data_IF_814359586181
#
_entry.id   IF_814359586181
#
_cell.length_a   1.000
_cell.length_b   1.000
_cell.length_c   1.000
_cell.angle_alpha   90.00
_cell.angle_beta   90.00
_cell.angle_gamma   90.00
#
_symmetry.space_group_name_H-M   'P 1'
#
loop_
_entity.id
_entity.type
_entity.pdbx_description
1 polymer ?
#
# COMPACT_ATOMS: atom_id res chain seq x y z
N UNK A 1 -17.02 -10.56 -18.46
CA UNK A 1 -16.06 -10.27 -17.51
C UNK A 1 -15.36 -9.47 -16.89
N UNK A 2 -15.56 -8.90 -15.75
CA UNK A 2 -14.54 -7.46 -15.27
C UNK A 2 -13.24 -7.56 -15.75
N UNK A 3 -12.74 -6.36 -16.21
CA UNK A 3 -10.96 -6.00 -16.17
C UNK A 3 -10.38 -5.38 -14.94
N UNK A 4 -9.79 -5.99 -14.42
CA UNK A 4 -9.09 -5.34 -13.01
C UNK A 4 -7.79 -4.35 -13.41
N UNK A 5 -8.00 -3.09 -13.32
CA UNK A 5 -7.05 -2.08 -13.69
C UNK A 5 -5.71 -2.48 -12.68
N UNK A 6 -4.99 -1.14 -13.17
CA UNK A 6 -3.83 -0.65 -12.29
C UNK A 6 -5.35 0.84 -11.73
N UNK A 7 -4.43 1.07 -10.80
CA UNK A 7 -5.12 2.37 -9.60
C UNK A 7 -3.88 3.33 -9.59
N UNK A 8 -3.82 4.25 -10.14
CA UNK A 8 -2.81 5.37 -10.84
C UNK A 8 -3.32 6.76 -10.57
N UNK A 9 -2.56 7.21 -9.47
CA UNK A 9 -3.18 8.84 -9.64
C UNK A 9 -4.40 9.27 -9.35
N UNK A 10 -5.30 8.35 -8.81
CA UNK A 10 -6.84 8.33 -8.54
C UNK A 10 -7.56 8.06 -8.88
N UNK A 11 -7.02 6.87 -10.82
CA UNK A 11 -7.40 6.82 -11.83
C UNK A 11 -7.48 5.46 -12.16
N UNK A 12 -8.52 4.24 -12.65
CA UNK A 12 -8.25 3.29 -12.91
C UNK A 12 -7.46 3.60 -14.45
N UNK A 13 -6.57 2.64 -14.57
CA UNK A 13 -5.25 3.02 -15.70
C UNK A 13 -5.49 1.59 -16.50
N UNK A 14 -5.60 1.19 -17.67
CA UNK A 14 -5.48 0.06 -18.30
C UNK A 14 -3.89 0.21 -19.01
N UNK A 15 -3.20 -0.36 -19.11
CA UNK A 15 -1.87 -1.08 -19.57
C UNK A 15 -1.33 -2.04 -19.21
N UNK A 16 -0.32 -2.23 -20.09
CA UNK A 16 0.72 -3.26 -20.04
C UNK A 16 -0.38 -4.34 -21.65
N UNK A 17 0.28 -4.88 -22.10
CA UNK A 17 -0.04 -6.02 -23.43
C UNK A 17 -0.91 -7.21 -22.83
N UNK A 18 -0.33 -7.43 -21.26
CA UNK A 18 -0.81 -8.74 -20.62
C UNK A 18 -1.65 -8.64 -19.68
N UNK A 19 -2.32 -9.61 -19.59
CA UNK A 19 -3.58 -10.20 -18.52
C UNK A 19 -3.73 -11.57 -18.00
N UNK A 20 -4.21 -11.68 -16.54
CA UNK A 20 -3.74 -12.95 -15.71
C UNK A 20 -5.27 -12.88 -15.75
N UNK A 21 -5.72 -14.16 -15.78
CA UNK A 21 -6.97 -14.75 -14.71
C UNK A 21 -7.00 -15.10 -13.56
N UNK A 22 -8.33 -14.64 -12.72
CA UNK A 22 -8.71 -13.84 -11.73
C UNK A 22 -9.67 -15.31 -11.03
N UNK A 23 -9.60 -16.00 -10.27
CA UNK A 23 -10.10 -17.00 -9.98
C UNK A 23 -11.29 -16.95 -9.00
N UNK A 24 -12.38 -17.75 -8.88
CA UNK A 24 -12.60 -17.84 -7.39
C UNK A 24 -12.83 -19.12 -7.05
N UNK A 25 -12.08 -19.31 -6.09
CA UNK A 25 -11.62 -20.93 -5.54
C UNK A 25 -13.01 -21.61 -5.24
N UNK A 26 -13.95 -21.39 -4.42
CA UNK A 26 -14.64 -21.78 -4.09
C UNK A 26 -15.78 -22.71 -5.32
N UNK A 27 -15.66 -22.25 -6.61
CA UNK A 27 -16.13 -22.81 -7.91
C UNK A 27 -14.72 -23.22 -8.71
N UNK A 28 -13.83 -23.03 -8.44
CA UNK A 28 -13.34 -23.14 -9.32
C UNK A 28 -13.14 -22.05 -11.09
N UNK A 29 -13.83 -20.93 -11.15
CA UNK A 29 -14.05 -20.51 -12.33
C UNK A 29 -12.80 -19.32 -12.25
N UNK A 30 -13.23 -18.90 -13.42
CA UNK A 30 -12.80 -17.34 -13.45
C UNK A 30 -13.61 -16.24 -13.26
N UNK A 31 -13.18 -15.69 -12.58
CA UNK A 31 -14.44 -14.66 -12.28
C UNK A 31 -13.80 -12.86 -12.82
N UNK A 32 -12.88 -12.70 -13.18
CA UNK A 32 -12.60 -11.64 -13.77
C UNK A 32 -11.34 -12.20 -14.52
N UNK A 33 -10.17 -10.48 -15.18
CA UNK A 33 -9.29 -10.91 -15.58
C UNK A 33 -8.47 -9.26 -14.71
N UNK A 34 -7.43 -9.78 -14.86
CA UNK A 34 -5.97 -8.67 -14.43
C UNK A 34 -5.20 -7.94 -15.50
N UNK A 35 -5.40 -6.80 -15.35
CA UNK A 35 -4.13 -6.41 -16.19
C UNK A 35 -2.52 -6.83 -15.08
N UNK A 36 -1.30 -6.60 -16.34
CA UNK A 36 -0.06 -6.99 -16.04
C UNK A 36 0.51 -6.10 -16.44
N UNK A 37 0.80 -5.01 -15.61
CA UNK A 37 2.18 -4.04 -15.71
C UNK A 37 3.65 -4.40 -16.44
N UNK A 38 4.17 -3.64 -16.98
CA UNK A 38 5.38 -3.29 -17.01
C UNK A 38 6.24 -1.96 -16.63
N UNK A 39 7.49 -1.92 -17.78
CA UNK A 39 8.63 -0.98 -16.73
C UNK A 39 7.65 0.42 -17.28
N UNK A 40 7.42 0.73 -18.20
CA UNK A 40 6.19 1.79 -18.46
C UNK A 40 5.20 2.52 -17.51
N UNK A 41 4.63 1.38 -16.71
CA UNK A 41 3.63 1.53 -15.44
C UNK A 41 4.01 2.26 -14.62
N UNK A 42 5.26 1.22 -14.26
CA UNK A 42 6.04 1.58 -12.87
C UNK A 42 6.57 2.65 -13.40
N UNK A 43 7.36 3.48 -14.04
CA UNK A 43 7.94 4.95 -13.92
C UNK A 43 6.45 5.73 -14.20
N UNK A 44 5.54 5.33 -14.52
CA UNK A 44 4.02 6.27 -14.23
C UNK A 44 3.86 6.38 -13.00
N UNK A 45 3.69 5.62 -12.82
CA UNK A 45 3.45 5.63 -10.95
C UNK A 45 4.25 5.75 -10.02
N UNK A 46 5.52 5.96 -10.12
CA UNK A 46 6.99 6.97 -9.62
C UNK A 46 6.62 8.11 -10.04
N UNK A 47 6.88 8.62 -11.06
CA UNK A 47 6.38 10.16 -11.36
C UNK A 47 4.83 10.60 -11.11
N UNK A 48 4.00 9.81 -11.04
CA UNK A 48 3.11 9.93 -10.08
C UNK A 48 3.10 10.12 -8.84
N UNK A 49 3.80 9.32 -7.58
CA UNK A 49 4.35 9.90 -6.42
C UNK A 49 5.56 10.41 -6.65
N UNK A 50 6.16 11.49 -7.39
CA UNK A 50 7.22 12.17 -7.20
C UNK A 50 6.35 13.46 -7.41
N UNK A 51 5.46 13.91 -7.92
CA UNK A 51 4.46 14.81 -8.21
C UNK A 51 3.99 15.49 -6.51
N UNK A 52 3.29 13.71 -6.15
CA UNK A 52 2.31 14.44 -4.75
C UNK A 52 3.44 14.29 -3.50
N UNK A 53 4.32 13.87 -3.68
CA UNK A 53 5.63 14.12 -2.73
C UNK A 53 6.20 15.00 -2.27
N UNK A 54 6.16 16.22 -3.72
CA UNK A 54 6.70 17.42 -3.32
C UNK A 54 5.83 18.49 -2.43
N UNK A 55 4.42 18.30 -2.04
CA UNK A 55 3.27 18.61 -0.93
C UNK A 55 3.51 17.79 0.58
N UNK A 56 3.50 16.43 -0.35
CA UNK A 56 3.11 15.50 1.08
C UNK A 56 3.93 15.88 2.01
N UNK A 57 5.27 15.58 1.99
CA UNK A 57 6.48 15.68 2.50
C UNK A 57 6.56 17.15 3.74
N UNK A 58 6.03 18.25 3.45
CA UNK A 58 5.53 19.52 4.11
C UNK A 58 4.25 19.53 4.94
N UNK A 59 3.35 18.13 4.61
CA UNK A 59 2.30 18.04 5.12
C UNK A 59 2.89 17.64 6.85
N UNK A 60 2.00 18.49 7.79
CA UNK A 60 2.21 18.26 9.05
C UNK A 60 2.16 16.75 10.05
N UNK A 61 2.43 15.98 10.45
CA UNK A 61 2.66 15.00 10.87
C UNK A 61 0.78 14.98 11.80
N UNK A 62 0.54 15.68 12.17
CA UNK A 62 -1.06 15.78 13.00
C UNK A 62 -1.95 15.84 11.69
N UNK A 63 -1.56 16.60 10.55
CA UNK A 63 -2.75 16.18 9.50
C UNK A 63 -2.76 14.90 8.46
N UNK A 64 -1.46 14.34 8.68
CA UNK A 64 -1.14 12.74 8.43
C UNK A 64 -2.28 11.93 9.35
N UNK A 65 -1.76 12.35 10.52
CA UNK A 65 -3.05 11.45 11.41
C UNK A 65 -4.67 11.48 11.32
N UNK A 66 -4.80 12.83 11.07
CA UNK A 66 -6.34 13.03 11.31
C UNK A 66 -6.82 12.33 10.00
N UNK A 67 -5.88 12.10 8.70
CA UNK A 67 -6.25 11.21 7.54
C UNK A 67 -6.48 9.50 8.30
N UNK A 68 -5.21 9.09 8.92
CA UNK A 68 -4.95 7.80 9.34
C UNK A 68 -6.53 7.51 10.37
N UNK A 69 -6.94 8.49 10.99
CA UNK A 69 -8.21 8.40 11.90
C UNK A 69 -9.58 8.10 10.82
N UNK A 70 -9.41 8.90 10.03
CA UNK A 70 -10.49 8.97 9.06
C UNK A 70 -10.63 7.43 8.28
N UNK A 71 -9.57 6.86 8.06
CA UNK A 71 -9.12 5.64 6.91
C UNK A 71 -9.59 4.82 8.09
N UNK A 72 -9.14 4.16 9.60
CA UNK A 72 -9.31 3.34 10.29
C UNK A 72 -11.23 4.11 9.96
N UNK A 73 -11.85 4.61 10.41
CA UNK A 73 -12.92 4.64 10.31
C UNK A 73 -14.10 4.36 9.10
N UNK A 74 -13.47 4.13 7.58
CA UNK A 74 -13.80 4.00 6.26
C UNK A 74 -14.03 2.54 6.73
N UNK A 75 -12.83 1.96 6.91
CA UNK A 75 -12.09 0.33 7.12
C UNK A 75 -13.23 -0.19 7.80
N UNK A 76 -13.55 0.20 9.02
CA UNK A 76 -14.35 -0.31 10.15
C UNK A 76 -15.92 -0.39 9.07
N UNK A 77 -16.17 0.71 8.99
CA UNK A 77 -17.51 1.25 8.22
C UNK A 77 -17.62 -0.07 6.37
N UNK A 78 -16.41 -0.49 6.16
CA UNK A 78 -16.91 -1.21 4.75
C UNK A 78 -16.06 -3.02 5.40
N UNK A 79 -16.28 -2.95 6.29
CA UNK A 79 -15.29 -4.04 6.58
C UNK A 79 -15.95 -5.36 6.02
N UNK A 80 -17.14 -5.04 6.28
CA UNK A 80 -18.54 -6.66 5.73
C UNK A 80 -18.05 -6.51 3.94
N UNK A 81 -17.65 -5.42 3.44
CA UNK A 81 -17.76 -5.41 1.88
C UNK A 81 -16.48 -5.89 1.14
N UNK A 82 -15.47 -5.82 2.25
CA UNK A 82 -14.11 -5.88 1.88
C UNK A 82 -13.56 -7.20 2.18
N UNK A 83 -14.18 -7.71 3.33
CA UNK A 83 -14.45 -9.40 3.64
C UNK A 83 -14.86 -10.22 2.79
N UNK A 84 -15.69 -9.44 1.66
CA UNK A 84 -17.11 -10.10 0.84
C UNK A 84 -15.76 -10.50 -0.41
N UNK A 85 -15.40 -9.15 -0.81
CA UNK A 85 -14.29 -9.39 -2.07
C UNK A 85 -13.06 -10.18 -1.91
N UNK A 86 -12.49 -10.29 -0.33
CA UNK A 86 -11.37 -11.35 0.17
C UNK A 86 -12.18 -13.01 -0.28
N UNK A 87 -13.03 -12.36 0.44
CA UNK A 87 -13.89 -13.95 0.16
C UNK A 87 -13.75 -14.99 -0.94
N UNK A 88 -14.16 -13.76 -2.18
CA UNK A 88 -14.55 -14.16 -3.56
C UNK A 88 -13.13 -14.58 -4.74
N UNK A 89 -12.37 -13.96 -4.06
CA UNK A 89 -10.93 -14.12 -5.19
C UNK A 89 -10.03 -14.90 -4.45
N UNK A 90 -9.69 -14.75 -2.99
CA UNK A 90 -9.05 -15.62 -2.21
C UNK A 90 -9.66 -17.38 -1.75
N UNK A 91 -11.08 -17.18 -1.52
CA UNK A 91 -11.91 -18.49 -1.14
C UNK A 91 -11.34 -18.80 0.25
N UNK A 92 -11.04 -17.76 1.15
CA UNK A 92 -11.30 -17.59 2.79
C UNK A 92 -12.77 -17.66 3.36
N UNK A 93 -13.08 -18.03 4.50
CA UNK A 93 -14.39 -17.70 4.98
C UNK A 93 -14.58 -16.39 5.25
N UNK A 94 -15.79 -15.53 5.09
CA UNK A 94 -15.98 -14.21 5.65
C UNK A 94 -15.30 -13.89 6.83
N UNK A 95 -15.58 -15.14 7.94
CA UNK A 95 -15.07 -14.63 9.45
C UNK A 95 -13.47 -14.51 9.37
N UNK A 96 -12.62 -15.44 8.58
CA UNK A 96 -11.46 -15.16 8.86
C UNK A 96 -10.82 -14.21 7.73
N UNK A 97 -11.23 -13.49 6.60
CA UNK A 97 -11.28 -12.35 6.07
C UNK A 97 -11.09 -11.09 6.98
N UNK A 98 -12.49 -10.69 7.65
CA UNK A 98 -12.62 -9.92 8.76
C UNK A 98 -11.10 -10.14 9.62
N UNK A 99 -11.17 -11.39 10.17
CA UNK A 99 -10.14 -11.27 11.21
C UNK A 99 -8.96 -10.93 10.61
N UNK A 100 -8.15 -11.03 9.00
CA UNK A 100 -7.29 -10.15 8.45
C UNK A 100 -7.35 -9.26 8.10
N UNK A 101 -8.75 -8.50 8.06
CA UNK A 101 -8.86 -7.15 7.97
C UNK A 101 -8.47 -6.10 9.05
N UNK A 102 -9.07 -6.83 10.95
CA UNK A 102 -9.24 -6.48 11.70
C UNK A 102 -7.55 -5.94 11.91
N UNK A 103 -6.59 -7.30 12.06
CA UNK A 103 -5.00 -6.53 11.96
C UNK A 103 -4.55 -6.22 11.52
N UNK A 104 -5.40 -5.66 9.89
CA UNK A 104 -4.85 -4.46 9.31
C UNK A 104 -5.04 -3.31 9.78
N UNK A 105 -6.37 -2.89 10.60
CA UNK A 105 -6.69 -1.53 10.94
C UNK A 105 -6.02 -1.38 12.15
N UNK A 106 -5.36 -2.70 13.33
CA UNK A 106 -4.44 -2.31 14.66
C UNK A 106 -3.62 -1.79 14.13
N UNK A 107 -2.65 -2.00 12.74
CA UNK A 107 -1.84 -1.06 11.76
C UNK A 107 -1.81 0.14 11.90
N UNK A 108 -3.39 0.66 10.81
CA UNK A 108 -3.65 2.03 11.21
C UNK A 108 -3.39 2.60 11.87
N UNK A 109 -4.41 2.01 13.19
CA UNK A 109 -4.37 2.39 14.75
C UNK A 109 -3.39 2.89 15.25
N UNK A 110 -2.11 2.19 14.89
CA UNK A 110 -0.66 2.13 15.25
C UNK A 110 -0.32 3.81 14.56
N UNK A 111 -0.57 4.05 13.09
CA UNK A 111 -0.47 4.90 12.96
C UNK A 111 -0.96 6.60 12.79
N UNK A 112 -1.85 6.24 13.58
CA UNK A 112 -2.69 7.50 13.99
C UNK A 112 -1.66 8.41 15.22
N UNK A 113 -1.42 7.20 15.95
CA UNK A 113 0.04 8.33 16.57
C UNK A 113 1.11 8.65 16.27
N UNK A 114 1.63 8.81 15.12
CA UNK A 114 2.39 9.47 13.80
C UNK A 114 3.28 10.13 14.69
N UNK A 115 2.06 11.34 15.27
CA UNK A 115 2.90 12.34 15.43
C UNK A 115 3.66 12.13 16.69
N UNK A 116 3.94 11.67 17.68
CA UNK A 116 4.64 11.09 18.71
C UNK A 116 5.80 10.18 18.07
N UNK A 117 5.48 9.45 17.34
CA UNK A 117 6.30 8.69 17.22
C UNK A 117 7.84 8.87 15.83
N UNK A 118 7.18 10.14 15.46
CA UNK A 118 8.31 11.31 14.67
C UNK A 118 8.56 12.16 15.66
N UNK A 119 8.87 11.95 16.67
CA UNK A 119 9.58 12.92 17.12
C UNK A 119 10.85 12.35 17.63
N UNK A 120 12.18 13.47 17.51
CA UNK A 120 13.28 13.48 17.67
C UNK A 120 13.99 13.17 19.34
N UNK A 121 14.91 13.02 19.50
CA UNK A 121 15.71 12.65 20.60
C UNK A 121 16.89 14.33 20.76
N UNK A 122 16.87 15.29 22.25
CA UNK A 122 17.73 15.92 22.20
C UNK A 122 18.62 15.77 23.40
N UNK A 123 20.01 16.07 23.39
CA UNK A 123 20.59 15.44 24.87
C UNK A 123 22.24 16.87 24.48
N UNK A 124 21.43 17.14 26.26
CA UNK A 124 22.23 18.31 25.80
C UNK A 124 23.77 17.85 26.56
N UNK A 125 24.65 18.93 26.33
CA UNK A 125 26.42 18.56 26.99
C UNK A 125 27.05 16.94 26.73
N UNK A 126 26.49 16.71 25.77
CA UNK A 126 27.11 14.98 25.18
C UNK A 126 28.41 15.06 25.18
N UNK A 127 29.35 16.57 24.83
CA UNK A 127 30.70 17.16 25.07
C UNK A 127 30.39 18.49 25.53
N UNK A 128 32.04 18.97 25.85
CA UNK A 128 32.25 20.07 25.93
C UNK A 128 31.50 21.35 25.14
N UNK A 129 30.94 22.07 25.56
CA UNK A 129 30.02 22.83 25.08
C UNK A 129 29.40 22.15 23.49
N UNK A 130 28.75 20.58 23.53
CA UNK A 130 28.20 20.09 22.28
C UNK A 130 26.97 19.34 22.91
N UNK A 131 25.74 19.91 22.19
CA UNK A 131 24.46 18.96 22.42
C UNK A 131 24.45 18.34 20.60
N UNK A 132 23.63 17.65 20.72
CA UNK A 132 22.95 16.58 19.56
C UNK A 132 21.30 16.05 19.58
N UNK A 133 20.93 16.56 18.49
CA UNK A 133 19.38 16.00 18.31
C UNK A 133 19.65 15.31 17.11
N UNK A 134 18.48 14.73 17.43
CA UNK A 134 17.92 13.49 15.86
C UNK A 134 16.59 14.00 15.51
N UNK A 135 16.36 14.23 14.18
CA UNK A 135 15.33 14.09 13.48
C UNK A 135 14.92 13.16 12.36
N UNK A 136 13.53 13.17 12.16
CA UNK A 136 13.24 12.06 11.52
C UNK A 136 13.00 12.39 10.20
N UNK A 137 12.98 11.66 8.86
CA UNK A 137 13.11 12.52 7.79
C UNK A 137 12.31 11.60 6.79
N UNK A 138 11.44 11.49 5.75
CA UNK A 138 10.81 10.79 4.73
C UNK A 138 11.78 10.44 3.74
N UNK A 139 11.90 8.97 3.39
CA UNK A 139 12.60 8.40 2.44
C UNK A 139 12.74 8.67 1.27
N UNK A 140 11.65 9.21 1.12
CA UNK A 140 10.54 9.39 -0.71
C UNK A 140 9.96 8.02 -0.91
N UNK A 141 9.82 7.71 -2.28
CA UNK A 141 8.92 6.80 -2.93
C UNK A 141 9.65 5.36 -1.71
N UNK A 142 8.16 4.55 -1.62
CA UNK A 142 8.54 3.02 -0.61
C UNK A 142 7.90 2.19 -1.53
N UNK A 143 8.19 1.23 -1.77
CA UNK A 143 7.54 0.05 -2.50
C UNK A 143 7.21 -1.30 -1.40
N UNK A 144 5.63 -1.79 -1.94
CA UNK A 144 5.58 -3.01 -1.27
C UNK A 144 5.03 -4.02 -2.12
N UNK A 145 5.48 -5.02 -2.26
CA UNK A 145 5.02 -6.09 -2.88
C UNK A 145 4.50 -7.82 -2.27
N UNK A 146 3.37 -7.52 -2.33
CA UNK A 146 2.27 -8.77 -1.31
C UNK A 146 1.85 -9.72 -1.89
N UNK A 147 2.12 -11.02 -0.99
CA UNK A 147 1.43 -11.96 -1.32
C UNK A 147 0.00 -11.90 -1.87
N UNK A 148 -1.07 -13.23 -1.83
CA UNK A 148 -1.95 -13.82 -1.78
C UNK A 148 -2.67 -14.19 -1.02
N UNK A 149 -2.19 -14.62 0.09
CA UNK A 149 -2.89 -15.31 1.45
C UNK A 149 -3.46 -14.09 2.26
N UNK A 150 -3.21 -12.90 2.20
CA UNK A 150 -3.17 -11.53 2.90
C UNK A 150 -3.67 -10.80 2.35
N UNK A 151 -4.77 -10.83 1.34
CA UNK A 151 -4.19 -9.37 0.07
C UNK A 151 -4.86 -7.93 0.86
N UNK A 152 -5.23 -7.98 2.37
CA UNK A 152 -5.60 -7.17 2.91
C UNK A 152 -4.78 -6.85 3.98
N UNK A 153 -5.24 -7.43 5.04
CA UNK A 153 -3.67 -7.45 5.97
C UNK A 153 -2.40 -6.78 5.74
N UNK A 154 -1.40 -7.53 4.69
CA UNK A 154 -0.27 -7.30 4.63
C UNK A 154 -0.23 -5.76 4.00
N UNK A 155 -1.14 -5.47 2.89
CA UNK A 155 -0.89 -3.70 2.71
C UNK A 155 -1.22 -2.61 3.78
N UNK A 156 -1.96 -2.88 4.69
CA UNK A 156 -2.38 -2.17 5.60
C UNK A 156 -1.03 -1.92 6.55
N UNK A 157 -0.25 -2.98 6.63
CA UNK A 157 0.88 -3.55 7.05
C UNK A 157 2.20 -2.22 6.81
N UNK A 158 2.01 -2.04 5.51
CA UNK A 158 3.11 -1.16 4.66
C UNK A 158 2.45 0.49 4.48
N UNK A 159 1.86 0.57 3.38
CA UNK A 159 1.22 1.74 3.32
C UNK A 159 0.72 2.50 4.23
N UNK A 160 0.06 2.22 4.85
CA UNK A 160 -0.70 3.49 6.27
C UNK A 160 1.06 4.28 7.03
N UNK A 161 2.25 3.35 7.46
CA UNK A 161 2.71 3.60 8.36
C UNK A 161 3.77 4.18 7.11
N UNK A 162 4.08 3.84 5.95
CA UNK A 162 4.92 4.40 5.18
C UNK A 162 4.42 5.96 5.14
N UNK A 163 2.77 6.14 4.39
CA UNK A 163 2.86 7.62 4.39
C UNK A 163 2.41 8.18 5.35
N UNK A 164 2.16 7.74 6.42
CA UNK A 164 1.71 8.39 7.79
C UNK A 164 3.49 9.07 8.11
N UNK A 165 4.60 8.27 7.77
CA UNK A 165 5.94 8.74 7.97
C UNK A 165 6.28 10.07 6.92
N UNK A 166 5.60 10.15 6.05
CA UNK A 166 5.96 11.45 4.65
C UNK A 166 6.12 10.69 3.71
N UNK A 167 6.45 9.57 3.21
CA UNK A 167 6.95 9.03 2.29
C UNK A 167 5.69 8.52 0.63
N UNK A 168 5.79 8.47 0.00
CA UNK A 168 4.95 8.17 -1.19
C UNK A 168 5.05 6.13 -1.02
N UNK A 169 4.04 5.76 -1.32
CA UNK A 169 3.71 4.43 -2.03
C UNK A 169 3.34 3.50 -3.05
N UNK A 170 4.29 3.07 -3.15
CA UNK A 170 3.86 1.92 -4.72
C UNK A 170 3.49 0.43 -4.30
N UNK A 171 2.10 -0.25 -4.40
CA UNK A 171 1.76 -1.34 -4.34
C UNK A 171 1.53 -2.11 -5.18
N UNK A 172 2.35 -3.54 -5.26
CA UNK A 172 2.04 -4.27 -5.85
C UNK A 172 1.26 -5.42 -5.33
N UNK A 173 0.69 -5.89 -5.24
CA UNK A 173 -0.49 -6.73 -4.53
C UNK A 173 -0.61 -8.00 -5.66
N UNK A 174 -0.91 -9.49 -5.48
CA UNK A 174 -1.03 -10.29 -5.83
C UNK A 174 -1.25 -10.25 -6.71
N UNK A 175 -1.49 -11.14 -8.06
CA UNK A 175 -2.02 -10.45 -9.40
C UNK A 175 -3.37 -12.25 -9.22
N UNK A 176 -3.53 -12.82 -7.90
CA UNK A 176 -4.40 -13.91 -7.68
C UNK A 176 -5.47 -13.29 -7.52
N UNK A 177 -6.05 -12.21 -6.57
CA UNK A 177 -6.54 -11.28 -5.71
C UNK A 177 -5.99 -10.03 -5.07
N UNK A 178 -6.58 -9.12 -6.83
CA UNK A 178 -5.97 -7.63 -7.10
C UNK A 178 -6.87 -6.73 -6.05
N UNK A 179 -8.36 -7.18 -5.85
CA UNK A 179 -9.45 -5.99 -5.85
C UNK A 179 -8.95 -5.74 -4.64
N UNK A 180 -9.03 -6.04 -3.61
CA UNK A 180 -9.98 -5.85 -2.62
C UNK A 180 -8.34 -4.73 -1.81
N UNK A 181 -7.06 -5.18 -2.25
CA UNK A 181 -6.12 -4.04 -2.12
C UNK A 181 -6.05 -2.70 -2.89
N UNK A 182 -6.95 -2.91 -4.20
CA UNK A 182 -7.06 -1.46 -4.78
C UNK A 182 -7.96 -0.93 -3.98
N UNK A 183 -9.64 -1.63 -3.72
CA UNK A 183 -10.20 -0.70 -2.70
C UNK A 183 -9.53 -0.47 -1.69
N UNK A 184 -8.56 -0.96 -0.60
CA UNK A 184 -8.27 0.18 0.14
C UNK A 184 -7.82 0.58 -0.23
N UNK A 185 -6.80 1.37 -1.03
CA UNK A 185 -6.47 2.56 -1.31
C UNK A 185 -7.58 3.81 -1.69
N UNK A 186 -8.38 3.09 -2.23
CA UNK A 186 -9.70 3.88 -2.86
C UNK A 186 -10.30 4.52 -1.38
N UNK A 187 -10.55 3.85 -0.59
CA UNK A 187 -11.30 4.17 0.93
C UNK A 187 -9.83 5.11 1.37
N UNK A 188 -8.44 5.12 1.24
CA UNK A 188 -7.56 6.14 1.68
C UNK A 188 -7.41 6.89 1.12
N UNK A 189 -8.03 6.94 -0.31
CA UNK A 189 -7.88 8.72 -0.66
C UNK A 189 -9.21 9.91 -0.47
N UNK A 190 -10.26 8.30 -0.10
CA UNK A 190 -12.02 9.06 0.45
C UNK A 190 -11.36 9.68 1.53
N UNK A 191 -10.45 9.28 2.39
CA UNK A 191 -10.46 9.74 4.14
C UNK A 191 -9.07 10.83 3.77
N UNK A 192 -9.46 11.13 2.75
CA UNK A 192 -8.32 12.73 2.71
C UNK A 192 -6.92 12.48 2.19
N UNK A 193 -6.65 11.18 1.82
CA UNK A 193 -5.33 11.00 1.64
C UNK A 193 -5.32 11.75 -0.21
N UNK A 194 -4.26 12.66 -0.52
CA UNK A 194 -4.00 12.71 -1.80
C UNK A 194 -3.56 11.53 -3.42
N UNK A 195 -4.58 11.87 -4.14
CA UNK A 195 -4.45 11.47 -5.25
C UNK A 195 -2.70 11.08 -6.29
N UNK A 196 -2.63 10.07 -6.16
CA UNK A 196 -0.90 9.30 -6.32
C UNK A 196 -0.08 9.31 -4.68
N UNK A 197 -0.53 9.29 -3.89
CA UNK A 197 0.19 9.28 -2.61
C UNK A 197 0.90 7.37 -2.75
N UNK A 198 -0.57 6.73 -3.00
CA UNK A 198 -0.32 5.24 -2.97
C UNK A 198 -1.15 5.28 -4.55
N UNK A 199 -0.07 4.36 -5.29
CA UNK A 199 -0.11 3.79 -6.59
C UNK A 199 -0.49 2.52 -6.55
N UNK A 200 -1.15 1.57 -7.17
CA UNK A 200 -1.25 -0.01 -7.21
C UNK A 200 -0.92 -0.01 -8.84
N UNK A 201 0.06 -0.60 -8.81
CA UNK A 201 0.65 -1.48 -9.97
C UNK A 201 0.36 -3.12 -10.45
N UNK A 202 -0.55 -3.35 -10.86
CA UNK A 202 -0.53 -4.94 -10.91
C UNK A 202 0.31 -5.77 -11.78
N UNK A 203 0.84 -6.64 -11.23
CA UNK A 203 1.79 -7.47 -12.94
C UNK A 203 2.35 -8.69 -11.54
N UNK A 204 3.41 -9.07 -12.47
CA UNK A 204 3.98 -10.48 -12.14
C UNK A 204 5.24 -9.90 -11.97
N UNK A 205 6.48 -10.77 -12.23
CA UNK A 205 7.73 -10.80 -11.99
C UNK A 205 8.41 -9.54 -12.51
N UNK A 206 7.85 -9.29 -13.86
CA UNK A 206 8.08 -8.24 -14.70
C UNK A 206 8.06 -6.46 -14.01
N UNK A 207 6.79 -6.44 -12.80
CA UNK A 207 6.45 -5.50 -12.09
C UNK A 207 7.73 -5.85 -10.91
N UNK A 208 8.00 -6.13 -10.25
CA UNK A 208 8.46 -6.88 -8.87
C UNK A 208 9.86 -6.57 -9.77
N UNK A 209 10.69 -7.01 -10.85
CA UNK A 209 12.23 -6.66 -11.29
C UNK A 209 12.30 -5.47 -11.26
N UNK A 210 11.25 -4.45 -12.03
CA UNK A 210 11.41 -3.16 -12.18
C UNK A 210 10.94 -2.24 -10.68
N UNK A 211 10.35 -2.81 -10.01
CA UNK A 211 10.03 -1.78 -8.78
C UNK A 211 11.21 -1.89 -8.03
N UNK A 212 12.05 -3.37 -7.93
CA UNK A 212 13.13 -3.28 -6.94
C UNK A 212 14.76 -2.53 -7.45
N UNK A 213 14.65 -2.90 -9.00
CA UNK A 213 15.74 -1.91 -9.61
C UNK A 213 15.99 -0.99 -10.08
N UNK A 214 14.82 -0.64 -9.36
CA UNK A 214 14.03 1.28 -9.99
C UNK A 214 15.02 2.11 -8.76
N UNK A 215 15.82 2.86 -9.01
CA UNK A 215 16.91 3.71 -8.72
C UNK A 215 16.09 5.01 -7.43
N UNK A 216 14.55 5.31 -7.90
CA UNK A 216 14.22 5.94 -7.10
C UNK A 216 13.13 5.56 -6.24
N UNK A 217 13.42 4.26 -6.02
CA UNK A 217 13.00 3.40 -4.76
C UNK A 217 13.63 3.20 -3.84
N UNK A 218 14.14 3.77 -2.88
CA UNK A 218 15.01 3.51 -1.99
C UNK A 218 14.92 2.16 -0.79
N UNK A 219 13.57 1.72 -0.59
CA UNK A 219 12.99 1.16 -0.05
C UNK A 219 12.00 0.17 -0.70
N UNK A 220 12.06 -1.12 -0.97
CA UNK A 220 11.18 -2.31 -1.09
C UNK A 220 11.21 -3.26 -0.22
N UNK A 221 9.66 -3.44 0.11
CA UNK A 221 9.47 -4.31 1.02
C UNK A 221 8.47 -5.56 0.52
N UNK A 222 9.59 -6.81 0.86
CA UNK A 222 8.71 -8.04 0.03
C UNK A 222 8.25 -9.04 1.53
N UNK A 223 7.23 -9.32 0.80
CA UNK A 223 6.52 -10.31 1.85
C UNK A 223 6.79 -12.08 1.33
N UNK A 224 7.62 -12.22 1.15
CA UNK A 224 8.41 -13.47 0.08
C UNK A 224 7.91 -14.74 1.16
N UNK A 225 6.80 -15.51 0.11
CA UNK A 225 6.85 -16.93 0.66
C UNK A 225 7.97 -17.92 0.92
N UNK A 226 8.08 -18.29 2.20
CA UNK A 226 9.17 -19.67 2.23
C UNK A 226 9.61 -20.12 0.91
N UNK A 227 8.95 -20.35 -0.17
CA UNK A 227 9.26 -20.92 -0.97
C UNK A 227 9.72 -20.65 -2.34
N UNK A 228 9.76 -19.19 -2.27
CA UNK A 228 10.13 -18.48 -2.98
C UNK A 228 11.99 -17.92 -3.48
N UNK A 229 12.54 -18.35 -2.41
CA UNK A 229 13.85 -18.23 -2.06
C UNK A 229 14.59 -19.39 -2.82
N UNK A 230 14.70 -20.42 -4.15
CA UNK A 230 15.11 -21.05 -4.68
C UNK A 230 15.98 -20.68 -5.88
#
# INVERSE_FOLDING_TARGET
MDLIKHYINGEDIEGGSRQGDVYNPAIGEVISKVTLGDLELVNNAIESSKKVLEKWRYTTPAKRASIMFNYKKLLEDNSARIAEMVSKEHGKTIEDAKGSLQRGIEVVEYACGIPNLLKGEYSNQVGSGIDTFSMKQELGICAGITPFNFPVMIPLWMFPLATACGNAFILKPSERDPSSSIELVRLFEEAGAPPGLVNVVNGDKEVVDALIEHREVPVSYTHLRAHETD
#
